data_IF_900898816824
#
_entry.id   IF_900898816824
#
_cell.length_a   1.000
_cell.length_b   1.000
_cell.length_c   1.000
_cell.angle_alpha   90.00
_cell.angle_beta   90.00
_cell.angle_gamma   90.00
#
_symmetry.space_group_name_H-M   'P 1'
#
loop_
_entity.id
_entity.type
_entity.pdbx_description
1 polymer ?
#
# COMPACT_ATOMS: atom_id res chain seq x y z
N UNK A 1 13.35 43.62 19.58
CA UNK A 1 14.49 43.84 19.87
C UNK A 1 15.09 42.12 19.83
N UNK A 2 16.15 42.28 18.69
CA UNK A 2 16.72 40.84 18.06
C UNK A 2 17.82 40.44 19.29
N UNK A 3 17.70 39.43 19.79
CA UNK A 3 18.85 38.63 20.44
C UNK A 3 19.82 37.60 19.86
N UNK A 4 20.64 38.69 19.03
CA UNK A 4 21.62 37.69 18.19
C UNK A 4 22.38 36.85 19.22
N UNK A 5 21.98 35.80 19.49
CA UNK A 5 23.07 34.46 20.35
C UNK A 5 24.12 34.65 19.64
N UNK A 6 25.23 34.82 20.80
CA UNK A 6 26.70 35.10 19.95
C UNK A 6 27.24 33.05 19.31
N UNK A 7 27.54 33.88 18.19
CA UNK A 7 28.10 32.20 17.22
C UNK A 7 29.01 31.52 17.81
N UNK A 8 28.97 31.04 18.26
CA UNK A 8 30.33 29.85 19.04
C UNK A 8 30.32 29.36 17.89
N UNK A 9 31.68 29.33 17.73
CA UNK A 9 32.49 28.64 16.52
C UNK A 9 32.08 27.03 15.91
N UNK A 10 32.00 26.18 17.21
CA UNK A 10 31.34 25.20 17.67
C UNK A 10 29.85 24.68 17.07
N UNK A 11 28.86 25.45 17.37
CA UNK A 11 27.62 25.71 16.96
C UNK A 11 27.52 25.58 15.36
N UNK A 12 28.32 26.75 14.25
CA UNK A 12 28.36 26.69 13.22
C UNK A 12 28.80 25.79 12.44
N UNK A 13 29.79 25.04 13.02
CA UNK A 13 31.02 23.91 12.60
C UNK A 13 30.08 22.75 12.80
N UNK A 14 29.04 22.18 13.83
CA UNK A 14 27.92 21.44 14.00
C UNK A 14 26.91 21.61 13.08
N UNK A 15 26.11 22.92 12.58
CA UNK A 15 25.42 22.64 12.00
C UNK A 15 25.78 22.18 10.67
N UNK A 16 27.20 22.36 10.19
CA UNK A 16 27.68 22.11 8.54
C UNK A 16 27.65 20.74 8.83
N UNK A 17 28.39 19.99 10.08
CA UNK A 17 28.38 18.95 10.25
C UNK A 17 27.32 18.29 9.91
N UNK A 18 26.22 18.28 10.43
CA UNK A 18 24.67 17.97 10.33
C UNK A 18 24.17 17.90 8.90
N UNK A 19 24.24 19.08 8.51
CA UNK A 19 24.23 19.27 6.99
C UNK A 19 24.44 18.42 6.31
N UNK A 20 25.79 18.22 6.32
CA UNK A 20 26.55 17.43 5.18
C UNK A 20 26.31 16.00 5.33
N UNK A 21 26.18 15.47 7.12
CA UNK A 21 25.61 14.18 7.44
C UNK A 21 23.97 13.64 7.16
N UNK A 22 23.48 14.55 6.66
CA UNK A 22 21.87 14.57 6.27
C UNK A 22 21.18 14.42 7.80
N UNK A 23 21.39 15.02 9.05
CA UNK A 23 20.41 14.73 9.67
C UNK A 23 19.66 16.26 10.23
N UNK A 24 18.64 16.24 8.97
CA UNK A 24 18.14 17.53 9.55
C UNK A 24 16.83 17.67 10.63
N UNK A 25 16.62 16.82 11.83
CA UNK A 25 15.96 16.57 12.69
C UNK A 25 16.99 16.95 13.75
N UNK A 26 18.12 16.27 13.97
CA UNK A 26 19.15 17.26 14.86
C UNK A 26 19.30 18.63 14.56
N UNK A 27 19.78 18.97 13.23
CA UNK A 27 19.82 20.24 12.68
C UNK A 27 18.75 21.05 12.88
N UNK A 28 17.46 20.65 13.29
CA UNK A 28 16.39 21.98 14.11
C UNK A 28 16.13 21.81 15.42
N UNK A 29 16.94 20.33 16.23
CA UNK A 29 16.23 20.48 17.49
C UNK A 29 17.22 20.33 18.61
N UNK A 30 18.59 20.36 17.92
CA UNK A 30 20.37 20.50 18.75
C UNK A 30 20.32 21.65 19.45
N UNK A 31 19.56 23.01 19.26
CA UNK A 31 19.69 23.87 20.09
C UNK A 31 18.79 24.31 21.24
N UNK A 32 17.88 23.32 20.90
CA UNK A 32 16.36 23.54 21.84
C UNK A 32 16.55 22.19 22.74
N UNK A 33 17.18 20.72 22.48
CA UNK A 33 17.66 19.97 23.30
C UNK A 33 19.01 20.54 24.44
N UNK A 34 19.70 21.16 23.76
CA UNK A 34 20.99 21.57 24.60
C UNK A 34 20.55 22.48 25.97
N UNK A 35 19.67 23.61 25.52
CA UNK A 35 19.08 24.15 26.30
C UNK A 35 18.00 23.28 27.56
N UNK A 36 17.14 22.27 27.23
CA UNK A 36 16.56 21.38 28.09
C UNK A 36 17.15 20.60 28.66
N UNK A 37 18.44 19.88 28.22
CA UNK A 37 19.16 19.18 28.95
C UNK A 37 20.66 19.86 29.78
N UNK A 38 20.73 21.09 29.75
CA UNK A 38 21.39 22.17 30.11
C UNK A 38 20.34 22.42 31.57
N UNK A 39 19.25 22.54 31.66
CA UNK A 39 18.03 22.88 32.61
C UNK A 39 17.77 21.71 33.24
N UNK A 40 17.73 20.42 33.09
CA UNK A 40 17.01 19.48 33.51
C UNK A 40 18.63 18.33 33.82
N UNK A 41 19.96 19.19 33.78
CA UNK A 41 21.30 18.64 34.13
C UNK A 41 21.59 17.36 33.51
N UNK A 42 20.92 17.04 32.33
CA UNK A 42 21.43 15.66 31.92
C UNK A 42 22.37 15.32 31.11
N UNK A 43 22.92 14.06 30.88
CA UNK A 43 24.35 14.49 30.62
C UNK A 43 24.48 14.61 29.18
N UNK A 44 25.79 14.57 28.91
CA UNK A 44 26.00 14.66 27.34
C UNK A 44 25.68 13.25 26.60
N UNK A 45 25.96 11.98 27.20
CA UNK A 45 25.47 11.18 26.35
C UNK A 45 24.08 10.90 26.59
N UNK A 46 23.09 11.39 27.64
CA UNK A 46 21.61 11.42 27.39
C UNK A 46 21.03 12.80 26.16
N UNK A 47 21.63 13.65 25.91
CA UNK A 47 21.90 14.77 25.14
C UNK A 47 21.68 14.19 23.88
N UNK A 48 22.82 13.53 23.70
CA UNK A 48 23.35 13.00 22.29
C UNK A 48 22.19 11.42 21.79
N UNK A 49 21.76 11.14 22.93
CA UNK A 49 21.12 9.61 22.63
C UNK A 49 19.42 10.28 22.24
N UNK A 50 19.08 11.30 23.16
CA UNK A 50 17.57 12.16 22.78
C UNK A 50 17.89 12.70 21.13
N UNK A 51 18.77 13.15 21.09
CA UNK A 51 18.99 13.69 19.65
C UNK A 51 18.92 12.71 18.14
N UNK A 52 19.58 11.32 18.77
CA UNK A 52 19.69 10.50 18.04
C UNK A 52 18.39 9.64 17.89
N UNK A 53 17.67 9.87 18.55
CA UNK A 53 15.91 9.48 18.65
C UNK A 53 15.03 9.70 17.83
N UNK A 54 15.30 10.97 18.18
CA UNK A 54 14.60 12.16 17.34
C UNK A 54 14.97 12.10 15.75
N UNK A 55 15.55 12.10 15.40
CA UNK A 55 16.23 11.73 13.80
C UNK A 55 15.86 10.44 13.81
N UNK A 56 16.09 9.09 14.04
CA UNK A 56 15.64 8.31 13.90
C UNK A 56 14.16 7.83 13.84
N UNK A 57 13.38 8.46 14.95
CA UNK A 57 11.78 8.59 14.51
C UNK A 57 11.50 9.17 13.52
N UNK A 58 12.20 10.01 13.03
CA UNK A 58 11.72 11.17 11.86
C UNK A 58 12.01 10.37 10.64
N UNK A 59 13.42 9.64 10.63
CA UNK A 59 13.65 9.13 9.62
C UNK A 59 12.31 8.14 9.28
N UNK A 60 12.41 6.91 10.66
CA UNK A 60 11.32 5.77 10.62
C UNK A 60 10.07 6.70 9.88
N UNK A 61 9.26 7.68 9.90
CA UNK A 61 8.05 8.37 9.75
C UNK A 61 8.21 8.51 8.56
N UNK A 62 8.97 9.26 8.13
CA UNK A 62 9.46 9.89 6.46
C UNK A 62 9.84 8.52 5.77
N UNK A 63 10.09 7.48 5.81
CA UNK A 63 10.33 6.65 5.36
C UNK A 63 8.94 5.78 4.93
N UNK A 64 8.43 5.46 5.75
CA UNK A 64 7.12 4.86 5.87
C UNK A 64 6.32 5.80 5.19
N UNK A 65 6.29 7.38 5.24
CA UNK A 65 5.11 8.40 4.41
C UNK A 65 5.50 8.01 2.99
N UNK A 66 6.60 8.03 2.55
CA UNK A 66 7.29 7.98 0.78
C UNK A 66 7.44 6.04 0.67
N UNK A 67 6.81 5.41 1.48
CA UNK A 67 6.52 3.99 0.81
C UNK A 67 5.39 4.10 0.69
N UNK A 68 4.61 4.72 1.78
CA UNK A 68 2.37 4.68 1.43
C UNK A 68 2.36 5.71 0.51
N UNK A 69 3.24 6.72 -0.11
CA UNK A 69 2.77 7.53 -1.36
C UNK A 69 3.67 6.94 -2.41
N UNK A 70 4.28 6.02 -2.27
CA UNK A 70 4.89 5.08 -3.35
C UNK A 70 4.39 3.96 -4.22
N UNK A 71 3.38 4.08 -2.96
CA UNK A 71 2.37 2.92 -3.30
C UNK A 71 1.20 2.80 -4.16
N UNK A 72 0.48 4.46 -3.99
CA UNK A 72 -0.02 5.12 -4.82
C UNK A 72 -1.74 4.42 -4.59
N UNK A 73 -2.07 4.33 -2.99
CA UNK A 73 -3.18 3.37 -2.74
C UNK A 73 -4.25 4.50 -3.43
N UNK A 74 -5.16 4.01 -4.01
CA UNK A 74 -6.68 5.11 -4.19
C UNK A 74 -7.40 5.55 -3.26
N UNK A 75 -7.60 4.73 -2.03
CA UNK A 75 -8.11 5.59 -0.86
C UNK A 75 -7.51 4.44 0.43
N UNK A 76 -7.10 5.54 1.54
CA UNK A 76 -6.28 4.80 2.83
C UNK A 76 -7.28 4.36 3.50
N UNK A 77 -7.15 3.01 3.61
CA UNK A 77 -8.35 2.13 4.69
C UNK A 77 -7.18 0.97 5.12
N UNK A 78 -7.74 0.69 6.77
CA UNK A 78 -7.09 -0.12 7.58
C UNK A 78 -7.79 -0.78 7.79
N UNK A 79 -6.80 -2.25 8.27
CA UNK A 79 -7.74 -3.67 8.88
C UNK A 79 -8.46 -3.43 10.13
N UNK A 80 -8.52 -2.14 10.28
CA UNK A 80 -9.11 -2.06 12.19
C UNK A 80 -10.64 -1.25 11.45
N UNK A 81 -11.00 -0.84 9.99
CA UNK A 81 -12.07 0.02 9.67
C UNK A 81 -12.58 -1.08 9.20
N UNK A 82 -12.13 -2.32 8.81
CA UNK A 82 -13.04 -3.54 8.13
C UNK A 82 -13.65 -4.29 9.17
N UNK A 83 -14.76 -4.16 8.76
CA UNK A 83 -16.30 -4.92 10.17
C UNK A 83 -15.85 -6.49 9.57
N UNK A 84 -15.29 -7.37 10.00
CA UNK A 84 -15.54 -8.71 9.67
C UNK A 84 -16.91 -9.29 9.97
N UNK A 85 -17.93 -8.46 10.61
CA UNK A 85 -19.36 -9.31 11.14
C UNK A 85 -20.27 -8.96 10.25
N UNK A 86 -19.73 -7.88 9.01
CA UNK A 86 -20.76 -7.68 7.80
C UNK A 86 -20.47 -8.90 6.49
N UNK A 87 -18.97 -9.26 7.25
CA UNK A 87 -17.93 -10.04 5.75
C UNK A 87 -17.86 -11.83 6.24
N UNK A 88 -19.05 -12.28 6.64
CA UNK A 88 -19.18 -13.44 7.41
C UNK A 88 -18.30 -14.41 6.67
N UNK A 89 -18.52 -14.40 5.52
CA UNK A 89 -17.43 -15.43 4.58
C UNK A 89 -15.93 -15.14 4.56
N UNK A 90 -15.90 -13.98 5.19
CA UNK A 90 -13.95 -13.43 5.38
C UNK A 90 -13.51 -14.45 6.09
N UNK A 91 -12.77 -14.95 6.33
CA UNK A 91 -11.83 -15.86 6.99
C UNK A 91 -11.04 -14.48 7.66
N UNK A 92 -11.60 -14.12 8.87
CA UNK A 92 -10.81 -13.30 9.34
C UNK A 92 -8.88 -13.78 10.30
N UNK A 93 -8.99 -15.30 10.51
CA UNK A 93 -7.68 -15.53 11.01
C UNK A 93 -6.72 -15.84 9.60
N UNK A 94 -7.28 -16.15 8.37
CA UNK A 94 -6.06 -15.95 7.62
C UNK A 94 -5.79 -14.46 6.49
N UNK A 95 -7.26 -13.60 6.88
CA UNK A 95 -6.70 -11.79 6.69
C UNK A 95 -5.42 -11.72 7.70
N UNK A 96 -5.87 -12.09 8.99
CA UNK A 96 -4.96 -11.22 9.58
C UNK A 96 -3.18 -12.38 9.83
N UNK A 97 -3.26 -13.42 9.12
CA UNK A 97 -2.27 -14.16 8.45
C UNK A 97 -1.30 -13.36 7.47
N UNK A 98 -1.95 -13.13 6.51
CA UNK A 98 -1.59 -12.46 5.36
C UNK A 98 -0.98 -10.78 5.97
N UNK A 99 -1.58 -10.29 7.00
CA UNK A 99 -1.39 -8.92 7.39
C UNK A 99 -0.03 -8.99 8.38
N UNK A 100 0.80 -10.27 8.43
CA UNK A 100 1.93 -10.35 9.12
C UNK A 100 3.09 -10.35 8.23
N UNK A 101 2.58 -10.38 6.48
CA UNK A 101 3.92 -9.45 5.27
C UNK A 101 4.46 -11.30 5.04
N UNK A 102 4.78 -12.11 5.98
CA UNK A 102 5.52 -13.37 5.93
C UNK A 102 5.28 -14.15 4.61
N UNK A 103 4.12 -14.36 3.89
CA UNK A 103 4.13 -15.14 2.90
C UNK A 103 4.83 -13.58 1.48
N UNK A 104 5.05 -12.33 1.83
CA UNK A 104 6.01 -12.08 1.33
C UNK A 104 7.01 -11.82 1.09
N UNK A 105 7.76 -12.78 2.19
CA UNK A 105 9.12 -12.76 1.77
C UNK A 105 9.47 -13.96 0.97
N UNK A 106 8.37 -15.02 1.09
CA UNK A 106 8.01 -16.00 0.33
C UNK A 106 8.06 -16.25 -0.63
N UNK A 107 7.85 -14.96 -1.25
CA UNK A 107 7.18 -14.65 -2.70
C UNK A 107 5.86 -15.82 -3.26
N UNK A 108 4.96 -15.40 -1.98
CA UNK A 108 3.64 -16.46 -2.35
C UNK A 108 2.62 -14.94 -2.95
N UNK A 109 1.55 -15.70 -3.70
CA UNK A 109 0.79 -14.83 -4.09
C UNK A 109 -0.65 -15.23 -3.30
N UNK A 110 -1.54 -13.58 -3.29
CA UNK A 110 -2.84 -13.93 -2.57
C UNK A 110 -4.06 -13.10 -3.82
N UNK A 111 -5.07 -14.04 -3.45
CA UNK A 111 -6.04 -13.62 -4.87
C UNK A 111 -7.26 -12.97 -3.30
N UNK A 112 -7.87 -11.84 -3.57
CA UNK A 112 -9.32 -11.94 -3.07
C UNK A 112 -10.38 -11.77 -4.35
N UNK A 113 -11.07 -12.99 -3.76
CA UNK A 113 -12.24 -13.51 -4.99
C UNK A 113 -13.44 -13.20 -4.26
N UNK A 114 -14.28 -12.71 -5.18
CA UNK A 114 -15.89 -13.01 -5.12
C UNK A 114 -16.39 -11.54 -5.61
N UNK A 115 -18.13 -11.60 -5.72
CA UNK A 115 -18.58 -10.34 -5.85
C UNK A 115 -18.90 -8.99 -5.52
N UNK A 116 -18.98 -8.18 -6.65
CA UNK A 116 -18.60 -6.51 -6.15
C UNK A 116 -18.97 -6.02 -5.16
N UNK A 117 -18.45 -5.10 -4.79
CA UNK A 117 -19.05 -4.34 -3.38
C UNK A 117 -18.54 -5.23 -1.78
N UNK A 118 -17.87 -6.22 -1.64
CA UNK A 118 -17.16 -7.04 -0.56
C UNK A 118 -16.74 -7.00 0.52
N UNK A 119 -15.64 -5.49 -0.03
CA UNK A 119 -14.47 -4.46 0.85
C UNK A 119 -13.47 -5.43 -0.17
N UNK A 120 -12.97 -6.27 -1.21
CA UNK A 120 -11.79 -6.75 -1.68
C UNK A 120 -10.60 -5.82 -1.94
N UNK A 121 -11.04 -4.75 -2.44
CA UNK A 121 -10.16 -3.22 -1.89
C UNK A 121 -9.82 -2.89 -1.49
N UNK A 122 -10.40 -2.88 -0.23
CA UNK A 122 -10.38 -2.25 0.99
C UNK A 122 -9.45 -3.43 1.55
N UNK A 123 -9.36 -4.91 1.89
CA UNK A 123 -8.77 -5.78 2.04
C UNK A 123 -7.18 -5.22 1.58
N UNK A 124 -7.57 -5.29 0.25
CA UNK A 124 -6.30 -5.69 0.03
C UNK A 124 -4.80 -3.99 0.15
N UNK A 125 -6.27 -2.73 -0.22
CA UNK A 125 -5.54 -1.96 0.56
C UNK A 125 -4.76 -1.80 1.82
N UNK A 126 -5.25 -2.37 2.86
CA UNK A 126 -4.78 -2.70 4.45
C UNK A 126 -3.88 -3.30 4.15
N UNK A 127 -3.97 -4.39 3.60
CA UNK A 127 -2.66 -5.30 3.79
C UNK A 127 -1.53 -5.07 3.02
N UNK A 128 -1.44 -3.82 1.75
CA UNK A 128 -0.58 -2.76 0.84
C UNK A 128 -0.21 -1.92 2.74
N UNK A 129 -0.97 -1.46 3.09
CA UNK A 129 -0.44 -1.05 4.15
C UNK A 129 0.36 -1.40 5.32
N UNK A 130 0.38 -2.86 5.63
CA UNK A 130 0.57 -3.36 6.06
C UNK A 130 1.78 -3.47 6.22
N UNK A 131 2.03 -3.79 4.39
CA UNK A 131 3.28 -4.20 4.45
C UNK A 131 4.11 -3.61 4.09
N UNK A 132 3.64 -1.82 4.02
CA UNK A 132 4.42 -0.59 4.00
C UNK A 132 5.01 -0.14 5.39
N UNK A 133 4.30 -0.52 6.24
CA UNK A 133 4.19 -0.73 8.00
C UNK A 133 5.74 -1.72 8.11
N UNK A 134 5.60 -2.58 7.81
CA UNK A 134 6.79 -3.68 7.93
C UNK A 134 8.07 -3.57 6.43
N UNK A 135 7.88 -2.42 6.26
CA UNK A 135 9.19 -2.39 5.57
C UNK A 135 8.75 -2.64 3.96
N UNK A 136 8.20 -2.70 3.73
CA UNK A 136 7.91 -3.72 2.24
C UNK A 136 7.56 -2.49 1.23
N UNK A 137 8.56 -2.57 -0.02
CA UNK A 137 8.20 -1.50 -1.29
C UNK A 137 6.63 -2.24 -1.53
N UNK A 138 5.64 -0.82 -1.72
CA UNK A 138 4.41 -1.72 -2.52
C UNK A 138 3.90 -0.81 -3.71
N UNK A 139 2.79 -1.46 -4.47
CA UNK A 139 2.86 -0.45 -5.65
C UNK A 139 1.14 -1.40 -5.69
N UNK A 140 0.16 -0.07 -6.03
CA UNK A 140 -1.31 -0.61 -6.04
C UNK A 140 -0.95 -0.04 -7.51
N UNK A 141 -2.33 -0.38 -8.22
CA UNK A 141 -3.16 -0.20 -9.29
C UNK A 141 -3.97 -1.28 -9.71
N UNK A 142 -5.11 -0.70 -10.27
CA UNK A 142 -5.98 -1.37 -11.27
C UNK A 142 -5.38 -2.38 -12.72
N UNK A 143 -5.66 -3.67 -12.79
CA UNK A 143 -5.03 -3.95 -13.71
C UNK A 143 -5.52 -3.44 -15.19
N UNK A 144 -6.45 -2.70 -15.65
CA UNK A 144 -6.89 -1.65 -16.56
C UNK A 144 -5.56 -0.63 -17.00
N UNK A 145 -5.21 -0.22 -15.37
CA UNK A 145 -4.31 1.10 -15.54
C UNK A 145 -2.64 0.80 -15.62
N UNK A 146 -2.76 -0.55 -15.72
CA UNK A 146 -1.27 -1.37 -15.48
C UNK A 146 -1.33 -2.15 -17.06
N UNK A 147 -2.09 -2.28 -17.48
CA UNK A 147 -2.08 -2.94 -18.65
C UNK A 147 -1.74 -1.40 -19.85
N UNK A 148 -3.01 -0.56 -19.61
CA UNK A 148 -2.85 1.01 -20.50
C UNK A 148 -1.32 1.55 -20.15
N UNK A 149 -0.93 1.18 -19.41
CA UNK A 149 1.38 1.62 -18.77
C UNK A 149 1.61 0.93 -19.18
N UNK A 150 1.90 -0.14 -19.61
CA UNK A 150 2.04 -1.33 -19.91
C UNK A 150 2.33 -1.23 -21.48
N UNK A 151 1.27 -1.35 -22.49
CA UNK A 151 1.11 -0.92 -23.82
C UNK A 151 2.00 0.74 -24.33
N UNK A 152 1.64 1.53 -23.68
CA UNK A 152 2.17 2.90 -23.77
C UNK A 152 3.62 2.75 -23.42
N UNK A 153 4.47 2.36 -22.50
CA UNK A 153 5.80 1.67 -22.05
C UNK A 153 6.31 1.42 -23.61
N UNK A 154 5.52 0.45 -23.94
CA UNK A 154 6.21 -0.52 -25.10
C UNK A 154 5.97 0.18 -25.92
N UNK A 155 4.80 1.09 -26.84
CA UNK A 155 5.56 2.15 -27.63
C UNK A 155 6.04 3.37 -27.62
N UNK A 156 6.41 3.79 -26.14
CA UNK A 156 7.28 4.89 -25.94
C UNK A 156 8.81 3.85 -26.20
N UNK A 157 9.48 2.84 -26.74
CA UNK A 157 10.06 2.11 -25.76
C UNK A 157 10.86 2.29 -24.79
N UNK A 158 9.76 2.49 -23.89
CA UNK A 158 10.60 2.66 -22.26
C UNK A 158 9.85 0.64 -21.85
N UNK A 159 9.12 0.19 -22.16
CA UNK A 159 9.07 -1.35 -21.70
C UNK A 159 9.90 -1.86 -20.51
N UNK A 160 10.81 -2.13 -20.78
CA UNK A 160 12.01 -2.42 -19.96
C UNK A 160 11.90 -1.73 -18.85
N UNK A 161 12.54 -0.49 -19.01
CA UNK A 161 12.47 0.78 -17.58
C UNK A 161 11.31 0.44 -16.72
N UNK A 162 10.13 0.22 -17.01
CA UNK A 162 8.79 0.08 -16.74
C UNK A 162 8.80 -1.52 -15.74
N UNK A 163 8.92 -2.49 -16.76
CA UNK A 163 8.96 -3.99 -16.12
C UNK A 163 10.45 -4.49 -14.57
N UNK A 164 11.85 -3.01 -14.63
CA UNK A 164 12.57 -3.34 -14.03
C UNK A 164 12.01 -2.18 -12.54
N UNK A 165 11.09 -1.26 -12.81
CA UNK A 165 10.52 -0.77 -12.00
C UNK A 165 9.90 -1.52 -11.09
N UNK A 166 8.55 -2.49 -11.98
CA UNK A 166 8.34 -3.47 -11.11
C UNK A 166 9.00 -4.82 -10.20
N UNK A 167 10.09 -5.42 -10.82
CA UNK A 167 10.52 -5.85 -10.17
C UNK A 167 11.54 -5.27 -8.85
N UNK A 168 11.71 -4.12 -8.50
CA UNK A 168 11.83 -3.83 -7.06
C UNK A 168 10.41 -3.20 -6.47
N UNK A 169 9.49 -3.73 -6.67
CA UNK A 169 8.29 -3.64 -5.80
C UNK A 169 8.46 -5.37 -4.77
N UNK A 170 8.36 -5.07 -3.34
CA UNK A 170 7.88 -6.39 -3.14
C UNK A 170 6.74 -6.67 -3.13
N UNK A 171 5.98 -6.28 -2.77
CA UNK A 171 4.50 -6.37 -3.41
C UNK A 171 3.42 -5.75 -4.09
N UNK A 172 3.45 -6.09 -5.45
CA UNK A 172 2.32 -5.45 -6.42
C UNK A 172 1.27 -6.03 -6.09
N UNK A 173 0.07 -5.26 -5.95
CA UNK A 173 -1.54 -4.87 -5.48
C UNK A 173 -1.67 -4.58 -7.23
N UNK A 174 -2.73 -5.68 -8.06
CA UNK A 174 -3.60 -5.18 -9.23
C UNK A 174 -4.71 -5.86 -8.59
N UNK A 175 -5.61 -4.59 -8.78
CA UNK A 175 -7.00 -4.33 -8.28
C UNK A 175 -7.85 -4.47 -9.26
N UNK A 176 -9.37 -4.98 -9.14
CA UNK A 176 -10.00 -5.44 -10.28
C UNK A 176 -9.68 -5.92 -12.05
N UNK A 177 -9.19 -7.17 -11.40
CA UNK A 177 -8.46 -7.89 -12.47
C UNK A 177 -10.21 -8.87 -12.98
N UNK A 178 -10.92 -8.48 -14.63
CA UNK A 178 -11.83 -8.96 -14.86
C UNK A 178 -12.96 -8.31 -14.76
N UNK A 179 -12.81 -7.08 -14.98
CA UNK A 179 -13.78 -6.01 -15.13
C UNK A 179 -14.10 -5.64 -16.70
N UNK A 180 -12.57 -5.79 -17.25
CA UNK A 180 -12.21 -5.15 -18.85
C UNK A 180 -11.67 -6.15 -19.55
N UNK A 181 -12.17 -6.54 -20.31
CA UNK A 181 -11.26 -7.27 -21.64
C UNK A 181 -9.91 -6.78 -22.19
N UNK A 182 -8.91 -7.09 -22.03
CA UNK A 182 -7.94 -6.15 -22.74
C UNK A 182 -7.12 -6.65 -23.75
N UNK A 183 -6.73 -5.56 -24.23
CA UNK A 183 -6.15 -5.81 -25.83
C UNK A 183 -5.38 -7.18 -25.86
N UNK A 184 -4.98 -8.01 -26.88
CA UNK A 184 -3.97 -9.23 -27.20
C UNK A 184 -2.60 -8.85 -26.30
N UNK A 185 -2.13 -7.80 -26.60
CA UNK A 185 -1.15 -6.82 -26.38
C UNK A 185 -1.17 -7.11 -24.86
N UNK A 186 -1.66 -5.86 -24.71
CA UNK A 186 -2.06 -5.57 -22.73
C UNK A 186 -1.87 -7.17 -22.26
N UNK A 187 -2.72 -8.44 -22.50
CA UNK A 187 -2.85 -9.49 -21.90
C UNK A 187 -1.57 -10.19 -22.10
N UNK A 188 -0.54 -10.26 -22.85
CA UNK A 188 0.48 -10.68 -23.34
C UNK A 188 2.01 -9.75 -22.39
N UNK A 189 1.62 -8.65 -22.29
CA UNK A 189 2.28 -7.65 -21.39
C UNK A 189 2.40 -8.16 -19.90
N UNK A 190 1.08 -8.44 -19.28
CA UNK A 190 0.65 -8.10 -17.87
C UNK A 190 0.66 -9.65 -17.69
N UNK A 191 0.99 -10.76 -18.89
CA UNK A 191 1.09 -11.91 -18.33
C UNK A 191 2.71 -12.24 -18.29
N UNK A 192 3.21 -11.28 -18.84
CA UNK A 192 5.23 -11.00 -18.64
C UNK A 192 5.18 -10.59 -17.20
N UNK A 193 4.19 -9.82 -16.48
CA UNK A 193 4.43 -9.35 -15.13
C UNK A 193 4.18 -10.32 -14.30
N UNK A 194 3.37 -11.53 -14.37
CA UNK A 194 2.92 -12.26 -13.43
C UNK A 194 4.43 -13.38 -13.60
N UNK A 195 4.67 -13.57 -15.00
CA UNK A 195 5.78 -14.66 -14.85
C UNK A 195 7.24 -14.29 -14.49
N UNK A 196 6.90 -13.27 -14.96
CA UNK A 196 8.46 -12.05 -14.00
C UNK A 196 8.68 -12.05 -12.59
N UNK A 197 7.80 -11.80 -11.90
CA UNK A 197 7.74 -12.08 -10.72
C UNK A 197 7.40 -13.24 -9.73
N UNK A 198 6.90 -14.75 -10.66
CA UNK A 198 6.83 -15.58 -10.04
C UNK A 198 7.83 -16.17 -9.45
N UNK A 199 8.12 -16.60 -8.09
CA UNK A 199 9.34 -17.32 -7.22
C UNK A 199 10.04 -15.77 -6.84
N UNK A 200 9.86 -14.54 -7.05
CA UNK A 200 10.88 -13.31 -7.04
C UNK A 200 10.16 -12.08 -6.41
N UNK A 201 8.74 -11.97 -6.70
CA UNK A 201 8.03 -11.08 -5.89
C UNK A 201 6.27 -11.35 -5.85
N UNK A 202 6.28 -10.93 -4.21
CA UNK A 202 4.46 -11.48 -3.93
C UNK A 202 3.55 -10.27 -5.02
N UNK A 203 2.57 -10.95 -5.36
CA UNK A 203 1.31 -10.48 -6.18
C UNK A 203 0.23 -10.75 -5.21
N UNK A 204 -0.79 -9.45 -4.72
CA UNK A 204 -2.59 -9.43 -4.55
C UNK A 204 -3.07 -8.94 -5.88
N UNK A 205 -4.07 -10.20 -6.01
CA UNK A 205 -5.12 -9.85 -6.80
C UNK A 205 -6.77 -9.16 -6.33
N UNK A 206 -7.05 -8.84 -6.97
CA UNK A 206 -8.46 -8.33 -6.37
C UNK A 206 -9.36 -8.63 -7.70
N UNK A 207 -10.52 -9.73 -7.67
CA UNK A 207 -11.45 -9.84 -8.73
C UNK A 207 -12.93 -10.42 -8.72
N UNK A 208 -13.41 -10.36 -9.47
CA UNK A 208 -15.18 -10.06 -8.97
C UNK A 208 -15.09 -11.51 -10.13
N UNK A 209 -14.35 -12.17 -10.84
CA UNK A 209 -14.43 -13.33 -11.94
C UNK A 209 -13.66 -14.74 -10.65
N UNK A 210 -14.48 -15.70 -11.22
CA UNK A 210 -13.82 -17.18 -10.73
C UNK A 210 -12.67 -17.20 -11.66
N UNK A 211 -11.64 -17.62 -11.19
CA UNK A 211 -10.27 -18.31 -11.72
C UNK A 211 -10.88 -19.08 -13.30
N UNK A 212 -11.14 -19.66 -13.65
CA UNK A 212 -11.51 -19.96 -14.75
C UNK A 212 -12.20 -19.13 -15.99
N UNK A 213 -13.34 -18.02 -15.40
CA UNK A 213 -13.31 -17.02 -16.33
C UNK A 213 -12.14 -15.89 -16.58
N UNK A 214 -11.14 -16.30 -16.14
CA UNK A 214 -9.91 -15.05 -16.47
C UNK A 214 -9.63 -15.75 -18.31
N UNK A 215 -9.84 -16.48 -18.61
CA UNK A 215 -9.76 -17.16 -20.18
C UNK A 215 -10.40 -15.99 -20.99
N UNK A 216 -11.33 -15.62 -20.63
CA UNK A 216 -12.56 -14.00 -21.28
C UNK A 216 -10.89 -13.11 -21.62
N UNK A 217 -10.44 -12.81 -20.24
CA UNK A 217 -9.82 -11.37 -19.83
C UNK A 217 -8.09 -11.31 -20.29
N UNK A 218 -8.02 -12.63 -20.36
CA UNK A 218 -6.34 -12.84 -21.16
C UNK A 218 -6.46 -13.33 -22.82
N UNK A 219 -7.86 -13.46 -23.26
CA UNK A 219 -7.89 -13.38 -24.35
C UNK A 219 -7.20 -14.80 -24.93
N UNK A 220 -7.13 -15.72 -24.50
CA UNK A 220 -6.62 -17.26 -24.92
C UNK A 220 -6.81 -18.17 -23.43
N UNK A 221 -6.92 -19.59 -23.56
CA UNK A 221 -6.44 -20.36 -22.99
C UNK A 221 -5.27 -21.07 -21.99
N UNK A 222 -4.50 -21.00 -23.63
CA UNK A 222 -3.29 -21.70 -23.41
C UNK A 222 -2.14 -20.57 -22.22
N UNK A 223 -2.41 -19.17 -22.26
CA UNK A 223 -1.49 -18.16 -21.58
C UNK A 223 -2.41 -18.43 -20.02
N UNK A 224 -3.92 -18.22 -20.06
CA UNK A 224 -4.60 -17.79 -18.96
C UNK A 224 -3.94 -19.36 -18.07
N UNK A 225 -4.25 -20.61 -18.56
CA UNK A 225 -3.79 -21.70 -17.70
C UNK A 225 -2.47 -21.59 -17.41
N UNK A 226 -1.19 -21.10 -18.03
CA UNK A 226 -0.01 -20.79 -17.83
C UNK A 226 0.53 -19.92 -16.57
N UNK A 227 -0.40 -18.91 -16.67
CA UNK A 227 -0.74 -17.79 -15.85
C UNK A 227 -1.21 -18.13 -14.25
N UNK A 228 -2.43 -19.10 -14.54
CA UNK A 228 -3.16 -19.79 -13.32
C UNK A 228 -2.22 -20.42 -12.68
N UNK A 229 -1.70 -21.48 -13.78
CA UNK A 229 -0.48 -22.31 -13.02
C UNK A 229 0.39 -21.85 -11.80
N UNK A 230 0.94 -20.99 -12.85
CA UNK A 230 2.01 -20.01 -11.84
C UNK A 230 1.17 -19.16 -10.34
N UNK A 231 0.64 -18.44 -10.73
CA UNK A 231 -0.06 -18.05 -10.15
C UNK A 231 -0.96 -18.67 -8.63
N UNK A 232 -1.46 -19.99 -8.79
CA UNK A 232 -2.00 -20.73 -7.96
C UNK A 232 -0.74 -21.12 -7.11
N UNK A 233 -0.04 -22.16 -7.57
CA UNK A 233 1.26 -22.53 -7.22
C UNK A 233 1.27 -22.90 -5.48
N UNK A 234 1.59 -21.16 -5.04
CA UNK A 234 1.69 -20.87 -3.65
C UNK A 234 0.82 -19.42 -3.33
N UNK A 235 -0.48 -19.51 -3.84
CA UNK A 235 -1.18 -18.76 -3.09
C UNK A 235 -2.32 -19.05 -1.97
N UNK A 236 -2.54 -18.07 -1.55
CA UNK A 236 -3.73 -18.02 -0.40
C UNK A 236 -5.17 -17.25 -0.90
N UNK A 237 -6.01 -17.93 -1.35
CA UNK A 237 -6.97 -17.40 -1.87
C UNK A 237 -7.64 -17.70 -0.71
N UNK A 238 -9.03 -15.84 -0.65
CA UNK A 238 -9.88 -15.65 0.64
C UNK A 238 -11.07 -15.12 -0.35
N UNK A 239 -11.94 -15.98 -0.28
CA UNK A 239 -13.53 -15.65 -0.99
C UNK A 239 -14.13 -15.08 -0.13
N UNK A 240 -14.46 -13.98 -0.97
CA UNK A 240 -15.25 -12.59 -0.45
C UNK A 240 -16.87 -12.41 -1.37
N UNK A 241 -17.65 -13.65 -0.67
CA UNK A 241 -18.84 -13.83 -1.32
C UNK A 241 -19.85 -12.94 -0.29
N UNK A 242 -21.01 -12.32 -0.43
CA UNK A 242 -21.62 -11.78 0.27
C UNK A 242 -22.58 -10.51 -0.36
N UNK A 243 -23.13 -9.36 0.42
CA UNK A 243 -23.72 -8.78 0.27
C UNK A 243 -22.98 -7.11 0.15
N UNK A 244 -23.28 -6.89 -1.26
CA UNK A 244 -22.55 -5.39 -1.69
C UNK A 244 -22.66 -4.45 -0.06
N UNK A 245 -21.49 -3.74 0.21
CA UNK A 245 -21.23 -3.24 1.74
C UNK A 245 -21.70 -1.60 0.83
N UNK A 246 -21.20 -1.25 -0.43
CA UNK A 246 -21.66 0.27 -1.00
C UNK A 246 -23.39 0.23 -1.11
N UNK A 247 -24.25 -1.09 -1.44
CA UNK A 247 -25.57 -1.35 -1.49
C UNK A 247 -25.98 -1.33 -0.02
N UNK A 248 -25.84 -1.69 1.04
CA UNK A 248 -26.09 -1.25 2.41
C UNK A 248 -26.14 0.26 2.75
N UNK A 249 -25.06 1.02 2.69
CA UNK A 249 -24.63 2.26 2.83
C UNK A 249 -25.29 3.16 1.95
N UNK A 250 -25.90 3.10 1.18
CA UNK A 250 -26.82 3.78 -0.13
C UNK A 250 -28.57 3.27 0.62
N UNK A 251 -28.68 2.19 0.93
CA UNK A 251 -29.67 1.88 1.28
C UNK A 251 -30.28 2.62 3.05
N UNK A 252 -29.29 2.31 3.63
CA UNK A 252 -28.98 2.92 4.98
C UNK A 252 -29.61 4.79 5.06
N UNK A 253 -28.46 5.38 4.32
CA UNK A 253 -29.08 6.99 3.67
C UNK A 253 -30.06 7.20 3.41
N UNK A 254 -30.48 6.48 2.34
CA UNK A 254 -31.62 6.66 1.70
C UNK A 254 -33.03 7.07 2.84
N UNK A 255 -33.09 5.72 3.74
CA UNK A 255 -34.10 5.65 4.96
C UNK A 255 -33.77 6.91 5.89
N UNK A 256 -32.85 7.05 5.80
CA UNK A 256 -32.63 9.03 6.92
C UNK A 256 -32.84 9.91 6.40
N UNK A 257 -32.94 9.98 4.91
CA UNK A 257 -33.63 10.98 4.25
C UNK A 257 -34.71 11.08 4.55
N UNK A 258 -35.74 10.14 4.88
CA UNK A 258 -37.14 10.04 4.30
C UNK A 258 -38.10 10.58 5.87
N UNK A 259 -37.11 11.19 6.96
CA UNK A 259 -38.11 11.59 8.67
C UNK A 259 -38.92 13.00 7.68
N UNK A 260 -39.81 12.81 7.13
CA UNK A 260 -40.44 14.30 7.18
C UNK A 260 -40.81 15.00 8.02
N UNK A 261 -40.58 16.59 8.21
CA UNK A 261 -40.63 17.44 9.14
C UNK A 261 -42.56 17.28 9.70
N UNK A 262 -42.47 16.93 11.11
CA UNK A 262 -43.67 17.09 11.91
C UNK A 262 -44.81 18.15 11.59
N UNK A 263 -45.30 18.21 11.00
CA UNK A 263 -46.34 18.85 10.60
C UNK A 263 -47.10 19.67 12.21
N UNK A 264 -46.96 21.04 12.42
CA UNK A 264 -47.10 21.54 13.56
C UNK A 264 -49.05 22.00 13.25
N UNK A 265 -49.59 21.02 14.55
CA UNK A 265 -50.59 21.35 14.44
C UNK A 265 -51.37 22.76 15.56
N UNK A 266 -51.86 23.22 14.89
CA UNK A 266 -52.36 24.82 15.52
C UNK A 266 -53.46 24.35 16.25
#
# INVERSE_FOLDING_TARGET
MSTSTPSHPHGLLLRHNLKALKLPTMLAEHEKLAREASEANEDYHGYLLRLSELELAARSTNALANRIKLASFPLMKELADFDFTLAPTVSKPRVLELARCQWIEQHHTAGLIGNSGTGKTHLATAMGLCACRAGKRVKFTTAATLANQLEEAQKQYRLERMMKQLEKVDLLIIDELGYLSFSRTAAELLFQVFADRYERGSILVTSNLPFDEWAGVFQGERMTAALLDRFTHHCTIIEMNGESYRFRESTQSASRGTSAPKAAKA
#
